data_IF_195601662780
#
_entry.id   IF_195601662780
#
_cell.length_a   1.000
_cell.length_b   1.000
_cell.length_c   1.000
_cell.angle_alpha   90.00
_cell.angle_beta   90.00
_cell.angle_gamma   90.00
#
_symmetry.space_group_name_H-M   'P 1'
#
loop_
_entity.id
_entity.type
_entity.pdbx_description
1 polymer ?
#
# COMPACT_ATOMS: atom_id res chain seq x y z
N UNK A 1 46.85 15.08 4.22
CA UNK A 1 47.13 14.19 2.85
C UNK A 1 46.84 12.78 3.35
N UNK A 2 45.77 12.11 2.53
CA UNK A 2 44.70 11.42 3.22
C UNK A 2 45.21 9.85 2.34
N UNK A 3 45.33 8.81 2.98
CA UNK A 3 45.20 7.39 2.92
C UNK A 3 44.21 7.13 1.86
N UNK A 4 44.37 5.89 1.24
CA UNK A 4 43.04 5.36 0.44
C UNK A 4 43.59 6.05 -1.23
N UNK A 5 44.21 5.70 -1.83
CA UNK A 5 44.55 5.53 -3.55
C UNK A 5 44.11 3.70 -3.15
N UNK A 6 43.64 3.33 -4.41
CA UNK A 6 43.36 1.81 -4.69
C UNK A 6 42.18 1.21 -4.53
N UNK A 7 40.83 1.64 -5.87
CA UNK A 7 39.68 0.65 -5.83
C UNK A 7 39.97 0.41 -7.22
N UNK A 8 40.14 -0.82 -8.02
CA UNK A 8 40.61 -0.92 -8.90
C UNK A 8 39.40 -1.01 -10.06
N UNK A 9 40.09 -0.28 -11.43
CA UNK A 9 39.84 -1.58 -13.02
C UNK A 9 38.90 -1.81 -12.93
N UNK A 10 37.62 -1.16 -13.72
CA UNK A 10 36.30 -1.47 -14.09
C UNK A 10 36.59 -1.70 -15.36
N UNK A 11 36.70 -3.33 -15.44
CA UNK A 11 36.60 -4.00 -17.04
C UNK A 11 35.37 -4.30 -17.93
N UNK A 12 34.65 -4.27 -18.56
CA UNK A 12 33.93 -3.78 -19.61
C UNK A 12 32.35 -4.81 -18.76
N UNK A 13 31.39 -3.39 -18.79
CA UNK A 13 30.33 -3.75 -18.17
C UNK A 13 29.16 -4.66 -19.31
N UNK A 14 29.78 -5.84 -18.64
CA UNK A 14 29.08 -7.20 -19.09
C UNK A 14 27.17 -6.67 -19.29
N UNK A 15 27.01 -6.43 -20.49
CA UNK A 15 25.46 -6.57 -20.30
C UNK A 15 24.91 -7.41 -20.63
N UNK A 16 24.30 -8.02 -18.76
CA UNK A 16 23.24 -9.22 -19.08
C UNK A 16 21.64 -8.68 -19.57
N UNK A 17 21.36 -8.78 -20.80
CA UNK A 17 20.77 -8.61 -21.62
C UNK A 17 19.51 -10.17 -21.13
N UNK A 18 19.30 -9.94 -20.12
CA UNK A 18 17.99 -10.49 -19.50
C UNK A 18 17.20 -10.39 -17.81
N UNK A 19 16.40 -9.23 -17.64
CA UNK A 19 15.69 -9.61 -16.62
C UNK A 19 14.35 -9.04 -16.93
N UNK A 20 13.76 -10.02 -18.13
CA UNK A 20 11.93 -10.55 -18.30
C UNK A 20 11.11 -10.69 -16.54
N UNK A 21 10.95 -9.18 -16.17
CA UNK A 21 10.08 -9.34 -14.83
C UNK A 21 9.97 -10.54 -14.34
N UNK A 22 10.78 -10.80 -13.09
CA UNK A 22 9.97 -11.82 -12.20
C UNK A 22 8.33 -11.85 -12.56
N UNK A 23 8.06 -13.12 -12.60
CA UNK A 23 6.61 -13.74 -12.78
C UNK A 23 5.32 -13.23 -11.93
N UNK A 24 4.67 -11.76 -12.46
CA UNK A 24 4.06 -11.15 -11.70
C UNK A 24 2.70 -12.13 -12.35
N UNK A 25 2.65 -13.21 -12.70
CA UNK A 25 1.34 -13.72 -12.62
C UNK A 25 0.32 -13.46 -11.71
N UNK A 26 -0.73 -13.50 -12.03
CA UNK A 26 -1.60 -13.22 -10.84
C UNK A 26 -2.17 -14.86 -10.42
N UNK A 27 -2.40 -15.23 -9.02
CA UNK A 27 -2.82 -16.30 -8.70
C UNK A 27 -4.12 -15.82 -7.63
N UNK A 28 -5.20 -16.67 -7.81
CA UNK A 28 -6.42 -16.17 -6.76
C UNK A 28 -6.14 -15.89 -5.20
N UNK A 29 -5.15 -16.48 -4.88
CA UNK A 29 -4.71 -16.71 -3.58
C UNK A 29 -4.20 -15.29 -2.83
N UNK A 30 -3.79 -14.67 -4.52
CA UNK A 30 -2.74 -13.05 -4.11
C UNK A 30 -4.16 -12.11 -3.47
N UNK A 31 -5.74 -12.07 -3.86
CA UNK A 31 -6.22 -11.94 -3.26
C UNK A 31 -6.50 -12.00 -1.75
N UNK A 32 -6.51 -13.06 -1.33
CA UNK A 32 -6.53 -13.35 0.10
C UNK A 32 -5.51 -12.89 0.78
N UNK A 33 -4.29 -12.41 0.10
CA UNK A 33 -2.93 -12.23 0.95
C UNK A 33 -3.22 -10.37 1.08
N UNK A 34 -3.73 -9.92 -0.21
CA UNK A 34 -4.23 -8.17 -0.02
C UNK A 34 -5.16 -7.90 1.02
N UNK A 35 -6.06 -9.17 0.79
CA UNK A 35 -6.87 -8.50 2.28
C UNK A 35 -6.63 -8.98 3.36
N UNK A 36 -5.66 -9.57 3.84
CA UNK A 36 -5.30 -9.72 5.46
C UNK A 36 -4.07 -8.77 5.32
N UNK A 37 -3.17 -7.97 4.48
CA UNK A 37 -1.96 -6.80 4.63
C UNK A 37 -3.09 -5.53 4.80
N UNK A 38 -4.29 -5.53 4.39
CA UNK A 38 -4.61 -4.62 4.16
C UNK A 38 -5.76 -4.58 5.93
N UNK A 39 -6.15 -5.80 5.73
CA UNK A 39 -7.02 -5.91 7.41
C UNK A 39 -5.92 -5.72 8.43
N UNK A 40 -4.84 -5.23 8.30
CA UNK A 40 -4.28 -5.00 9.34
C UNK A 40 -3.53 -3.25 9.58
N UNK A 41 -4.86 -2.35 8.45
CA UNK A 41 -4.41 -1.42 8.42
C UNK A 41 -3.95 -0.68 8.01
N UNK A 42 -2.88 -1.59 6.75
CA UNK A 42 -2.29 -1.00 5.47
C UNK A 42 -3.02 -0.42 4.39
N UNK A 43 -2.58 0.41 3.80
CA UNK A 43 -3.07 1.03 2.23
C UNK A 43 -3.07 -0.03 0.96
N UNK A 44 -3.47 0.06 0.03
CA UNK A 44 -3.40 -0.78 -1.01
C UNK A 44 -2.03 -0.54 -1.51
N UNK A 45 -1.24 0.18 -1.72
CA UNK A 45 -0.01 0.43 -2.29
C UNK A 45 0.74 0.24 -0.90
N UNK A 46 0.86 0.13 0.15
CA UNK A 46 1.55 -0.33 1.39
C UNK A 46 1.77 -1.71 1.43
N UNK A 47 0.40 -2.88 1.10
CA UNK A 47 0.18 -4.13 0.68
C UNK A 47 0.77 -4.29 -0.49
N UNK A 48 0.89 -3.65 -1.68
CA UNK A 48 1.65 -3.93 -2.73
C UNK A 48 2.91 -3.95 -2.49
N UNK A 49 3.73 -2.74 -1.82
CA UNK A 49 5.17 -2.59 -1.44
C UNK A 49 5.73 -3.74 -0.30
N UNK A 50 4.26 -4.45 0.30
CA UNK A 50 4.81 -5.48 0.91
C UNK A 50 4.73 -7.08 0.60
N UNK A 51 3.87 -7.02 -0.69
CA UNK A 51 4.14 -8.24 -1.43
C UNK A 51 5.34 -8.35 -2.29
N UNK A 52 6.10 -7.38 -2.57
CA UNK A 52 7.62 -6.85 -3.78
C UNK A 52 6.44 -6.88 -4.77
N UNK A 53 5.56 -6.00 -5.25
CA UNK A 53 4.38 -6.10 -6.30
C UNK A 53 4.78 -4.48 -6.53
N UNK A 54 4.75 -4.33 -7.62
CA UNK A 54 4.75 -2.65 -8.44
C UNK A 54 3.27 -2.24 -8.05
N UNK A 55 2.52 -1.34 -7.78
CA UNK A 55 1.58 -0.63 -7.61
C UNK A 55 0.48 -0.64 -8.71
N UNK A 56 0.83 -0.66 -9.73
CA UNK A 56 0.41 -0.86 -11.34
C UNK A 56 -0.19 -1.97 -11.76
N UNK A 57 0.65 -3.10 -11.34
CA UNK A 57 0.47 -4.33 -11.71
C UNK A 57 -0.95 -4.71 -11.06
N UNK A 58 -0.71 -4.51 -9.30
CA UNK A 58 -2.31 -4.77 -8.57
C UNK A 58 -3.27 -3.46 -8.88
N UNK A 59 -3.24 -2.53 -9.73
CA UNK A 59 -4.00 -2.22 -10.63
C UNK A 59 -4.63 -2.77 -11.79
N UNK A 60 -4.09 -2.91 -12.39
CA UNK A 60 -3.79 -4.23 -13.63
C UNK A 60 -4.98 -5.27 -13.41
N UNK A 61 -4.28 -5.79 -12.12
CA UNK A 61 -5.10 -7.64 -11.96
C UNK A 61 -6.41 -6.74 -11.06
N UNK A 62 -6.59 -5.54 -10.75
CA UNK A 62 -7.93 -5.37 -10.39
C UNK A 62 -9.38 -4.93 -11.62
N UNK A 63 -8.44 -4.42 -12.60
CA UNK A 63 -9.55 -4.59 -13.73
C UNK A 63 -9.16 -5.33 -14.69
N UNK A 64 -8.38 -6.87 -14.53
CA UNK A 64 -8.66 -7.74 -15.37
C UNK A 64 -9.53 -8.67 -14.32
N UNK A 65 -9.31 -9.25 -12.98
CA UNK A 65 -9.34 -10.22 -12.47
C UNK A 65 -10.73 -9.86 -11.01
N UNK A 66 -12.27 -9.44 -11.42
CA UNK A 66 -13.76 -9.56 -11.18
C UNK A 66 -13.20 -9.86 -9.14
N UNK A 67 -12.93 -11.21 -9.29
CA UNK A 67 -12.33 -11.50 -7.94
C UNK A 67 -11.35 -10.98 -6.86
N UNK A 68 -10.63 -10.49 -7.40
CA UNK A 68 -9.36 -10.08 -6.99
C UNK A 68 -10.01 -8.48 -6.77
N UNK A 69 -10.77 -7.64 -7.18
CA UNK A 69 -11.64 -6.57 -6.72
C UNK A 69 -11.90 -6.43 -6.00
N UNK A 70 -12.95 -7.69 -5.92
CA UNK A 70 -13.67 -7.93 -4.67
C UNK A 70 -12.72 -7.78 -3.42
N UNK A 71 -11.94 -8.71 -3.27
CA UNK A 71 -10.65 -9.08 -2.18
C UNK A 71 -10.21 -7.45 -1.89
N UNK A 72 -9.84 -7.24 -2.67
CA UNK A 72 -9.22 -5.31 -2.51
C UNK A 72 -10.03 -4.63 -1.83
N UNK A 73 -11.68 -4.63 -2.23
CA UNK A 73 -12.53 -3.91 -1.89
C UNK A 73 -12.70 -4.34 -0.24
N UNK A 74 -12.92 -5.87 -0.39
CA UNK A 74 -13.24 -5.84 1.39
C UNK A 74 -11.88 -5.31 2.28
N UNK A 75 -10.52 -5.75 1.67
CA UNK A 75 -9.49 -5.84 2.05
C UNK A 75 -9.53 -3.87 2.49
N UNK A 76 -10.08 -2.76 1.55
CA UNK A 76 -10.06 -1.46 2.18
C UNK A 76 -11.81 -1.39 3.52
N UNK A 77 -12.58 -1.65 3.38
CA UNK A 77 -13.12 -1.84 4.22
C UNK A 77 -12.91 -2.56 5.66
N UNK A 78 -12.02 -3.35 5.52
CA UNK A 78 -11.27 -3.57 6.98
C UNK A 78 -10.40 -3.07 7.35
N UNK A 79 -9.61 -2.43 6.30
CA UNK A 79 -8.67 -1.44 6.79
C UNK A 79 -9.26 -0.64 7.74
N UNK A 80 -10.47 0.26 7.03
CA UNK A 80 -11.18 1.40 8.11
C UNK A 80 -11.50 0.75 9.22
N UNK A 81 -12.13 -0.13 9.32
CA UNK A 81 -12.30 -1.16 10.68
C UNK A 81 -11.17 -1.29 11.68
N UNK A 82 -10.00 -1.53 11.02
CA UNK A 82 -8.66 -1.53 11.78
C UNK A 82 -8.53 -0.51 12.52
N UNK A 83 -8.34 0.64 11.35
CA UNK A 83 -7.70 2.05 11.95
C UNK A 83 -9.11 2.38 12.81
N UNK A 84 -10.22 2.48 12.59
CA UNK A 84 -11.35 3.13 13.82
C UNK A 84 -11.01 2.16 15.00
N UNK A 85 -11.10 1.24 15.06
CA UNK A 85 -10.68 0.29 16.22
C UNK A 85 -9.82 0.19 17.30
N UNK A 86 -8.23 0.75 16.56
CA UNK A 86 -7.19 1.12 16.82
C UNK A 86 -7.03 2.45 17.54
N UNK A 87 -7.80 3.27 16.89
CA UNK A 87 -8.48 4.37 17.80
C UNK A 87 -9.30 4.72 18.62
N UNK A 88 -10.05 3.75 18.67
CA UNK A 88 -11.24 3.45 20.08
C UNK A 88 -10.46 3.38 21.27
N UNK A 89 -9.30 1.96 20.96
CA UNK A 89 -8.77 1.65 21.80
C UNK A 89 -7.61 2.72 22.46
N UNK A 90 -7.34 3.54 21.69
CA UNK A 90 -6.11 4.15 21.75
C UNK A 90 -6.19 5.51 23.48
N UNK A 91 -5.40 5.71 24.34
CA UNK A 91 -5.52 6.41 25.01
C UNK A 91 -4.15 7.83 24.70
N UNK A 92 -3.55 7.18 24.11
CA UNK A 92 -2.76 8.35 23.48
C UNK A 92 -2.98 9.07 22.23
N UNK A 93 -2.92 10.41 22.70
CA UNK A 93 -3.46 11.72 21.49
C UNK A 93 -2.44 11.68 20.39
N UNK A 94 -1.43 11.22 20.27
CA UNK A 94 -0.58 11.21 18.75
C UNK A 94 -0.77 9.64 18.15
N UNK A 95 -1.59 8.89 18.92
CA UNK A 95 -1.75 7.75 17.81
C UNK A 95 -3.41 8.29 17.61
N UNK A 96 -3.75 8.58 18.53
CA UNK A 96 -5.79 8.72 17.91
C UNK A 96 -5.18 9.79 16.97
N UNK A 97 -5.06 11.01 16.43
CA UNK A 97 -4.69 12.07 15.66
C UNK A 97 -4.14 10.87 14.25
N UNK A 98 -2.98 10.26 14.48
CA UNK A 98 -2.54 9.58 13.22
C UNK A 98 -3.40 8.35 12.54
N UNK A 99 -4.18 7.94 13.68
CA UNK A 99 -5.70 7.13 12.99
C UNK A 99 -6.24 7.99 12.90
N UNK A 100 -7.06 9.25 12.69
CA UNK A 100 -7.54 9.65 12.50
C UNK A 100 -7.29 10.52 11.11
N UNK A 101 -6.16 10.99 10.79
CA UNK A 101 -5.63 11.38 9.37
C UNK A 101 -5.40 10.21 8.51
N UNK A 102 -5.11 8.78 8.46
CA UNK A 102 -5.53 7.94 8.18
C UNK A 102 -6.76 7.69 7.73
N UNK A 103 -8.35 7.66 8.74
CA UNK A 103 -9.12 7.58 8.21
C UNK A 103 -9.76 8.47 7.14
N UNK A 104 -9.56 9.58 7.06
CA UNK A 104 -9.72 10.73 6.20
C UNK A 104 -9.07 10.22 5.46
N UNK A 105 -8.19 9.51 4.99
CA UNK A 105 -7.22 9.35 3.55
C UNK A 105 -8.17 7.65 3.07
N UNK A 106 -8.39 6.78 3.84
CA UNK A 106 -8.68 5.49 4.07
C UNK A 106 -10.63 6.09 3.57
N UNK A 107 -11.43 6.92 3.71
CA UNK A 107 -12.66 6.78 4.01
C UNK A 107 -13.53 7.96 4.11
N UNK A 108 -12.77 9.14 2.98
CA UNK A 108 -12.56 10.69 3.02
C UNK A 108 -14.61 10.78 2.69
N UNK A 109 -15.47 10.11 2.35
CA UNK A 109 -17.03 10.15 2.36
C UNK A 109 -17.48 10.15 3.68
N UNK A 110 -17.02 9.40 4.59
CA UNK A 110 -17.26 9.41 6.12
C UNK A 110 -16.52 10.48 7.39
N UNK A 111 -15.26 10.30 6.79
CA UNK A 111 -14.21 11.02 7.79
C UNK A 111 -13.65 12.50 7.47
N UNK A 112 -14.25 13.53 6.46
CA UNK A 112 -14.13 14.66 5.88
C UNK A 112 -14.95 15.07 6.52
N UNK A 113 -14.35 16.09 6.93
CA UNK A 113 -16.30 17.04 7.74
C UNK A 113 -16.58 18.00 6.49
N UNK A 114 -17.69 18.20 6.33
CA UNK A 114 -18.36 18.67 5.21
C UNK A 114 -18.20 20.42 5.59
N UNK A 115 -17.41 20.88 4.48
CA UNK A 115 -17.26 22.42 4.63
C UNK A 115 -19.27 22.87 4.68
N UNK A 116 -20.03 23.05 5.40
CA UNK A 116 -21.20 23.93 5.54
C UNK A 116 -20.44 24.67 4.55
N UNK A 117 -21.19 25.31 3.00
CA UNK A 117 -21.27 26.22 2.17
C UNK A 117 -22.01 27.47 2.77
N UNK A 118 -21.60 28.24 4.09
CA UNK A 118 -22.39 29.08 4.15
C UNK A 118 -23.21 30.37 2.59
N UNK A 119 -24.01 29.68 2.62
CA UNK A 119 -25.09 30.79 1.63
C UNK A 119 -25.40 31.97 2.39
N UNK A 120 -24.24 33.22 1.98
CA UNK A 120 -24.54 34.45 2.53
C UNK A 120 -25.15 35.21 0.92
#
# INVERSE_FOLDING_TARGET
MSLFAAIRDRGPVMTNKARRGRPTNYTPEIGNVVYRLMSQGLSLTAAAGAMDIARATVHNWMKRYPEFLDSVERGQAARVYKLEADMLGANEAHIIHARRFALINAAPAEWRKSQGRSIT
#
